data_IF_197494000628
#
_entry.id   IF_197494000628
#
_cell.length_a   1.000
_cell.length_b   1.000
_cell.length_c   1.000
_cell.angle_alpha   90.00
_cell.angle_beta   90.00
_cell.angle_gamma   90.00
#
_symmetry.space_group_name_H-M   'P 1'
#
loop_
_entity.id
_entity.type
_entity.pdbx_description
1 polymer ?
#
# COMPACT_ATOMS: atom_id res chain seq x y z
N UNK A 1 2.42 17.18 2.49
CA UNK A 1 1.04 16.77 1.87
C UNK A 1 1.08 15.28 1.78
N UNK A 2 -0.18 14.68 1.94
CA UNK A 2 -0.74 13.66 2.46
C UNK A 2 -0.10 12.31 1.45
N UNK A 3 -0.22 12.15 0.69
CA UNK A 3 0.34 11.44 -0.43
C UNK A 3 1.70 11.38 -0.29
N UNK A 4 2.43 12.11 -0.31
CA UNK A 4 4.11 12.11 0.20
C UNK A 4 4.25 10.98 1.17
N UNK A 5 3.44 11.23 2.49
CA UNK A 5 3.50 10.50 3.97
C UNK A 5 2.89 8.99 3.58
N UNK A 6 2.31 8.75 2.60
CA UNK A 6 1.61 7.52 2.22
C UNK A 6 2.73 6.91 1.40
N UNK A 7 3.59 7.54 0.52
CA UNK A 7 4.42 6.91 -0.12
C UNK A 7 5.54 6.59 0.99
N UNK A 8 6.15 7.57 1.62
CA UNK A 8 6.72 7.43 2.97
C UNK A 8 6.96 6.15 3.74
N UNK A 9 5.44 6.02 4.02
CA UNK A 9 5.02 5.18 5.30
C UNK A 9 5.05 3.83 4.63
N UNK A 10 4.33 3.60 3.25
CA UNK A 10 4.07 2.18 2.96
C UNK A 10 5.85 1.71 2.32
N UNK A 11 6.34 2.23 1.65
CA UNK A 11 7.53 2.47 0.99
C UNK A 11 7.41 1.29 -0.10
N UNK A 12 5.85 1.30 -0.64
CA UNK A 12 5.78 0.26 -1.68
C UNK A 12 6.58 1.21 -3.12
N UNK A 13 7.41 0.89 -3.75
CA UNK A 13 7.98 1.50 -5.16
C UNK A 13 6.60 1.96 -6.01
N UNK A 14 5.42 1.53 -5.92
CA UNK A 14 4.33 1.77 -7.43
C UNK A 14 3.96 3.37 -6.31
N UNK A 15 4.31 3.17 -4.60
CA UNK A 15 4.03 4.70 -4.50
C UNK A 15 2.41 5.48 -4.43
N UNK A 16 2.13 6.20 -5.08
CA UNK A 16 1.17 6.64 -4.79
C UNK A 16 0.04 6.45 -6.20
N UNK A 17 1.00 5.51 -7.14
CA UNK A 17 -0.18 4.97 -8.50
C UNK A 17 -0.90 4.26 -7.75
N UNK A 18 -0.46 3.15 -6.51
CA UNK A 18 -1.87 2.12 -5.74
C UNK A 18 -2.54 3.21 -5.88
N UNK A 19 -2.96 4.44 -5.22
CA UNK A 19 -4.43 5.15 -5.10
C UNK A 19 -4.94 5.67 -5.82
N UNK A 20 -4.07 6.02 -7.04
CA UNK A 20 -4.50 6.76 -8.11
C UNK A 20 -4.68 5.88 -9.88
N UNK A 21 -4.12 4.69 -9.86
CA UNK A 21 -4.19 3.73 -11.13
C UNK A 21 -3.96 2.47 -10.18
N UNK A 22 -5.48 1.80 -10.00
CA UNK A 22 -5.02 0.73 -9.09
C UNK A 22 -5.05 -0.27 -10.35
N UNK A 23 -4.47 -1.58 -9.89
CA UNK A 23 -4.31 -2.76 -10.91
C UNK A 23 -5.56 -2.88 -11.31
N UNK A 24 -5.82 -3.61 -12.20
CA UNK A 24 -7.34 -4.36 -12.93
C UNK A 24 -7.49 -6.04 -11.98
N UNK A 25 -6.24 -6.76 -11.39
CA UNK A 25 -6.23 -7.46 -10.62
C UNK A 25 -6.30 -7.25 -9.11
N UNK A 26 -6.98 -6.34 -8.55
CA UNK A 26 -7.05 -5.66 -7.08
C UNK A 26 -8.49 -4.93 -7.49
N UNK A 27 -9.26 -4.86 -6.16
CA UNK A 27 -10.02 -4.35 -5.62
C UNK A 27 -9.68 -2.16 -5.68
N UNK A 28 -10.52 -1.40 -6.39
CA UNK A 28 -10.19 -0.33 -6.41
C UNK A 28 -10.71 0.30 -5.04
N UNK A 29 -10.34 -0.24 -4.45
CA UNK A 29 -10.77 0.43 -2.84
C UNK A 29 -9.68 0.95 -1.66
N UNK A 30 -10.27 1.29 -0.79
CA UNK A 30 -9.31 1.99 0.56
C UNK A 30 -8.62 0.43 1.25
N UNK A 31 -9.49 -0.68 1.05
CA UNK A 31 -9.48 -2.60 1.69
C UNK A 31 -8.58 -2.77 0.47
N UNK A 32 -8.52 -2.51 -0.70
CA UNK A 32 -7.39 -2.96 -1.26
C UNK A 32 -6.24 -2.49 -1.41
N UNK A 33 -6.44 -1.04 -1.30
CA UNK A 33 -4.56 -0.57 -0.97
C UNK A 33 -4.41 -1.33 -0.12
N UNK A 34 -4.83 -1.46 1.55
CA UNK A 34 -4.49 -1.70 2.71
C UNK A 34 -3.92 -3.07 2.73
N UNK A 35 -4.52 -3.99 1.92
CA UNK A 35 -4.57 -5.30 1.64
C UNK A 35 -3.00 -5.43 0.61
N UNK A 36 -3.03 -5.12 -0.67
CA UNK A 36 -1.48 -4.82 -1.04
C UNK A 36 -0.34 -4.29 -0.64
N UNK A 37 -0.73 -3.62 0.77
CA UNK A 37 0.34 -2.92 1.03
C UNK A 37 0.88 -3.88 2.16
N UNK A 38 0.23 -4.98 2.83
CA UNK A 38 -0.14 -5.37 3.93
C UNK A 38 1.09 -6.51 3.23
N UNK A 39 0.22 -7.37 1.87
CA UNK A 39 1.11 -8.70 1.03
C UNK A 39 2.38 -8.09 0.44
N UNK A 40 2.52 -7.04 0.32
CA UNK A 40 3.99 -6.66 -0.60
C UNK A 40 4.99 -6.32 0.66
N UNK A 41 4.39 -5.45 1.75
CA UNK A 41 5.69 -5.15 3.15
C UNK A 41 5.82 -6.55 3.43
N UNK A 42 4.86 -7.70 3.86
CA UNK A 42 5.00 -9.08 4.29
C UNK A 42 6.48 -9.89 3.72
N UNK A 43 6.12 -10.05 1.93
CA UNK A 43 7.11 -10.50 1.06
C UNK A 43 7.96 -9.63 1.13
N UNK A 44 8.33 -8.86 1.50
CA UNK A 44 9.43 -8.04 1.26
C UNK A 44 10.17 -8.15 2.95
N UNK A 45 10.03 -8.74 3.49
CA UNK A 45 10.30 -8.57 5.21
C UNK A 45 10.29 -7.28 6.17
N UNK A 46 9.43 -6.52 5.42
CA UNK A 46 9.00 -5.49 6.19
C UNK A 46 8.11 -5.43 7.42
N UNK A 47 8.21 -4.78 8.41
CA UNK A 47 6.75 -4.65 9.37
C UNK A 47 5.63 -4.40 9.77
N UNK A 48 4.21 -4.99 9.16
CA UNK A 48 3.32 -4.66 8.93
C UNK A 48 2.48 -3.36 9.97
N UNK A 49 1.36 -2.95 9.94
CA UNK A 49 0.83 -2.31 10.67
C UNK A 49 0.37 -2.88 12.45
N UNK A 50 0.31 -2.08 12.98
CA UNK A 50 0.32 -2.93 14.64
C UNK A 50 -1.35 -3.51 14.47
N UNK A 51 -0.53 -4.68 15.22
CA UNK A 51 -1.80 -5.10 15.95
C UNK A 51 -3.16 -4.34 16.60
N UNK A 52 -4.15 -4.67 16.50
CA UNK A 52 -4.98 -3.84 17.55
C UNK A 52 -4.78 -4.02 18.95
#
# INVERSE_FOLDING_TARGET
ALVFEFERLTEHPDGSDLIFYPRDDREDSPEGVVKEVKEWRANNGKPGFKDS
#
